data_IF_375352135173
#
_entry.id   IF_375352135173
#
_cell.length_a   1.000
_cell.length_b   1.000
_cell.length_c   1.000
_cell.angle_alpha   90.00
_cell.angle_beta   90.00
_cell.angle_gamma   90.00
#
_symmetry.space_group_name_H-M   'P 1'
#
loop_
_entity.id
_entity.type
_entity.pdbx_description
1 polymer ?
#
# COMPACT_ATOMS: atom_id res chain seq x y z
N UNK A 1 9.25 -33.38 -16.35
CA UNK A 1 8.11 -33.29 -15.79
C UNK A 1 7.85 -31.65 -15.66
N UNK A 2 6.56 -30.89 -15.91
CA UNK A 2 6.35 -29.58 -15.59
C UNK A 2 6.43 -28.97 -14.53
N UNK A 3 6.89 -28.29 -13.70
CA UNK A 3 6.30 -27.54 -12.56
C UNK A 3 5.44 -27.02 -12.39
N UNK A 4 4.53 -27.07 -11.34
CA UNK A 4 3.56 -25.96 -11.20
C UNK A 4 3.86 -24.82 -9.98
N UNK A 5 3.01 -24.01 -10.24
CA UNK A 5 3.24 -22.36 -9.73
C UNK A 5 2.55 -22.51 -8.49
N UNK A 6 2.72 -21.40 -7.58
CA UNK A 6 2.29 -21.07 -6.61
C UNK A 6 2.00 -19.33 -6.00
N UNK A 7 1.01 -19.13 -5.99
CA UNK A 7 0.47 -17.46 -5.44
C UNK A 7 -0.64 -17.34 -4.20
N UNK A 8 0.64 -16.22 -3.53
CA UNK A 8 -0.30 -15.55 -2.24
C UNK A 8 -0.17 -14.57 -2.44
N UNK A 9 -1.27 -13.87 -1.43
CA UNK A 9 -1.43 -12.74 -1.09
C UNK A 9 -0.78 -11.93 0.75
N UNK A 10 -0.49 -11.46 0.92
CA UNK A 10 0.01 -11.35 2.33
C UNK A 10 -0.40 -9.35 2.92
N UNK A 11 -0.60 -9.76 4.00
CA UNK A 11 -0.43 -7.89 4.69
C UNK A 11 -1.88 -7.18 4.44
N UNK A 12 -1.52 -6.33 4.62
CA UNK A 12 -2.85 -5.41 4.15
C UNK A 12 -3.20 -5.25 2.77
N UNK A 13 -4.76 -5.07 2.39
CA UNK A 13 -4.94 -5.25 0.92
C UNK A 13 -4.98 -3.75 0.44
N UNK A 14 -4.81 -3.74 -0.60
CA UNK A 14 -4.81 -2.50 -1.44
C UNK A 14 -5.57 -2.55 -2.76
N UNK A 15 -5.87 -1.71 -3.40
CA UNK A 15 -7.32 -1.58 -4.87
C UNK A 15 -6.55 -2.21 -5.47
N UNK A 16 -5.63 -2.36 -5.90
CA UNK A 16 -5.30 -3.60 -7.22
C UNK A 16 -4.08 -4.11 -6.85
N UNK A 17 -4.45 -4.94 -5.81
CA UNK A 17 -3.35 -6.28 -4.86
C UNK A 17 -4.21 -7.66 -5.98
N UNK A 18 -5.16 -7.15 -6.37
CA UNK A 18 -5.34 -8.46 -7.29
C UNK A 18 -5.15 -7.90 -8.67
N UNK A 19 -5.25 -6.83 -8.93
CA UNK A 19 -4.58 -6.72 -10.48
C UNK A 19 -2.95 -6.97 -10.38
N UNK A 20 -2.28 -7.00 -9.53
CA UNK A 20 -0.56 -8.06 -9.28
C UNK A 20 -1.04 -9.47 -9.21
N UNK A 21 -2.15 -9.92 -8.83
CA UNK A 21 -2.59 -11.40 -8.78
C UNK A 21 -3.12 -11.79 -10.32
N UNK A 22 -3.62 -11.34 -10.77
CA UNK A 22 -3.97 -11.14 -12.11
C UNK A 22 -2.75 -11.07 -13.04
N UNK A 23 -1.59 -10.46 -12.78
CA UNK A 23 -0.85 -10.15 -13.74
C UNK A 23 0.19 -11.47 -13.51
N UNK A 24 -0.01 -12.14 -12.50
CA UNK A 24 0.89 -13.22 -12.28
C UNK A 24 -0.08 -14.75 -12.88
N UNK A 25 -1.40 -14.56 -12.13
CA UNK A 25 -1.90 -15.60 -12.98
C UNK A 25 -2.34 -16.11 -14.22
N UNK A 26 -2.58 -14.98 -15.10
CA UNK A 26 -2.61 -14.51 -16.65
C UNK A 26 -1.16 -14.83 -17.40
N UNK A 27 0.06 -14.59 -17.05
CA UNK A 27 1.45 -15.23 -17.22
C UNK A 27 1.57 -16.19 -17.54
N UNK A 28 1.42 -17.07 -16.19
CA UNK A 28 1.55 -18.42 -16.07
C UNK A 28 0.77 -19.05 -17.15
N UNK A 29 -0.72 -18.94 -17.00
CA UNK A 29 -1.39 -19.72 -17.95
C UNK A 29 -0.86 -19.50 -19.25
N UNK A 30 -0.30 -18.33 -20.01
CA UNK A 30 0.28 -18.20 -21.14
C UNK A 30 1.56 -19.07 -21.02
N UNK A 31 1.71 -19.58 -20.10
CA UNK A 31 2.94 -20.60 -19.82
C UNK A 31 2.80 -22.09 -19.49
N UNK A 32 1.61 -22.68 -20.62
CA UNK A 32 1.75 -23.68 -20.25
C UNK A 32 1.93 -24.66 -20.61
N UNK A 33 3.26 -24.29 -21.53
CA UNK A 33 4.18 -25.31 -22.26
C UNK A 33 5.36 -25.21 -20.93
N UNK A 34 5.57 -24.62 -20.00
CA UNK A 34 6.63 -24.80 -19.04
C UNK A 34 6.12 -25.63 -17.51
N UNK A 35 4.75 -24.28 -17.34
CA UNK A 35 4.18 -24.21 -16.08
C UNK A 35 3.06 -25.20 -16.27
N UNK A 36 3.00 -25.89 -15.01
CA UNK A 36 1.97 -27.23 -14.71
C UNK A 36 0.33 -26.26 -14.67
N UNK A 37 0.20 -26.76 -13.50
CA UNK A 37 -0.95 -25.94 -12.41
C UNK A 37 -0.31 -24.87 -12.09
N UNK A 38 -1.05 -23.68 -11.95
CA UNK A 38 -1.00 -22.48 -11.01
C UNK A 38 -2.15 -22.08 -9.72
N UNK A 39 -1.68 -22.63 -8.48
CA UNK A 39 -2.22 -22.63 -7.76
C UNK A 39 -2.37 -21.26 -6.78
N UNK A 40 -3.67 -20.78 -6.14
CA UNK A 40 -3.73 -19.48 -5.32
C UNK A 40 -3.36 -20.07 -3.95
N UNK A 41 -2.92 -19.49 -3.17
CA UNK A 41 -2.98 -20.16 -1.85
C UNK A 41 -3.44 -18.96 -0.94
N UNK A 42 -4.64 -19.89 -0.32
CA UNK A 42 -6.33 -19.37 0.48
C UNK A 42 -5.57 -18.90 1.84
N UNK A 43 -5.56 -17.35 2.41
CA UNK A 43 -4.76 -17.37 3.45
C UNK A 43 -3.36 -17.46 3.29
N UNK A 44 -2.60 -17.23 2.19
CA UNK A 44 -1.52 -16.90 2.70
C UNK A 44 -0.74 -18.29 3.63
N UNK A 45 1.01 -18.02 3.77
CA UNK A 45 1.94 -18.92 4.43
C UNK A 45 0.94 -19.84 5.11
N UNK A 46 -0.06 -19.29 6.09
CA UNK A 46 -0.83 -19.86 6.81
C UNK A 46 -1.50 -21.08 6.30
N UNK A 47 -2.59 -20.33 5.04
CA UNK A 47 -3.39 -21.06 4.34
C UNK A 47 -2.53 -22.74 4.03
N UNK A 48 -1.52 -21.81 3.07
CA UNK A 48 -0.83 -23.46 2.54
C UNK A 48 -0.17 -24.41 3.75
N UNK A 49 -0.10 -24.11 4.60
CA UNK A 49 0.48 -24.75 5.87
C UNK A 49 -0.37 -25.91 6.18
N UNK A 50 -1.96 -25.66 6.21
CA UNK A 50 -2.80 -26.09 5.98
C UNK A 50 -3.10 -26.70 4.44
N UNK A 51 -2.76 -26.49 3.66
CA UNK A 51 -3.00 -27.54 2.60
C UNK A 51 -4.39 -26.80 1.76
N UNK A 52 -4.79 -25.31 2.89
CA UNK A 52 -5.74 -24.64 1.74
C UNK A 52 -5.25 -23.91 0.41
N UNK A 53 -5.68 -24.44 -0.51
CA UNK A 53 -5.33 -23.81 -1.99
C UNK A 53 -6.41 -24.21 -2.86
N UNK A 54 -6.23 -23.00 -3.95
CA UNK A 54 -7.10 -22.96 -5.32
C UNK A 54 -6.46 -23.27 -6.87
N UNK A 55 -6.96 -24.37 -7.33
CA UNK A 55 -6.27 -23.78 -8.66
C UNK A 55 -7.49 -22.77 -9.39
N UNK A 56 -6.45 -22.31 -9.74
CA UNK A 56 -6.60 -20.51 -10.90
C UNK A 56 -7.26 -20.79 -11.94
N UNK A 57 -6.85 -21.93 -12.88
CA UNK A 57 -7.28 -21.55 -14.08
C UNK A 57 -8.77 -21.86 -14.65
N UNK A 58 -9.56 -22.49 -13.59
CA UNK A 58 -11.52 -21.98 -13.98
C UNK A 58 -11.76 -20.54 -13.77
N UNK A 59 -11.02 -20.00 -12.82
CA UNK A 59 -11.08 -18.60 -13.29
C UNK A 59 -11.24 -17.58 -14.27
N UNK A 60 -10.22 -18.26 -15.21
CA UNK A 60 -10.00 -17.64 -16.61
C UNK A 60 -11.44 -18.17 -17.25
N UNK A 61 -11.43 -19.74 -17.88
CA UNK A 61 -12.68 -20.25 -18.26
C UNK A 61 -14.00 -19.73 -17.56
N UNK A 62 -14.04 -19.29 -16.67
CA UNK A 62 -15.47 -18.53 -15.92
C UNK A 62 -15.85 -16.89 -16.28
N UNK A 63 -14.55 -16.44 -16.54
CA UNK A 63 -14.72 -15.12 -17.30
C UNK A 63 -14.66 -14.27 -15.34
N UNK A 64 -14.28 -14.67 -14.52
CA UNK A 64 -13.82 -14.01 -13.28
C UNK A 64 -12.54 -13.56 -13.41
N UNK A 65 -11.81 -13.95 -13.91
CA UNK A 65 -9.87 -13.64 -13.76
C UNK A 65 -10.27 -11.99 -14.35
N UNK A 66 -10.83 -11.68 -14.89
CA UNK A 66 -11.14 -10.53 -15.68
C UNK A 66 -11.69 -9.51 -14.16
N UNK A 67 -13.08 -9.71 -14.07
CA UNK A 67 -13.26 -8.91 -12.48
C UNK A 67 -12.06 -8.75 -11.40
N UNK A 68 -11.52 -9.96 -11.77
CA UNK A 68 -10.35 -9.52 -10.03
C UNK A 68 -9.68 -8.40 -10.49
N UNK A 69 -9.53 -8.16 -11.32
CA UNK A 69 -8.36 -7.05 -11.59
C UNK A 69 -8.87 -5.64 -10.74
N UNK A 70 -10.28 -5.52 -10.60
CA UNK A 70 -11.06 -4.26 -10.00
C UNK A 70 -11.48 -4.58 -9.05
N UNK A 71 -11.65 -5.89 -8.66
CA UNK A 71 -12.22 -6.00 -7.24
C UNK A 71 -10.79 -6.24 -6.15
N UNK A 72 -11.05 -4.77 -5.28
CA UNK A 72 -10.63 -4.66 -3.65
C UNK A 72 -10.70 -5.59 -2.99
N UNK A 73 -9.49 -5.36 -1.79
CA UNK A 73 -8.99 -6.85 -0.74
C UNK A 73 -8.36 -7.59 -1.99
N UNK A 74 -7.97 -8.75 -0.66
CA UNK A 74 -7.33 -9.83 -1.65
C UNK A 74 -8.04 -10.81 -1.57
N UNK A 75 -7.89 -11.22 -2.91
CA UNK A 75 -9.20 -12.44 -3.25
C UNK A 75 -8.61 -13.71 -2.99
N UNK A 76 -7.66 -13.94 -2.68
CA UNK A 76 -7.31 -15.65 -2.42
C UNK A 76 -7.25 -15.22 -0.70
N UNK A 77 -7.86 -14.08 -0.11
CA UNK A 77 -7.41 -13.71 1.45
C UNK A 77 -5.79 -13.12 1.66
N UNK A 78 -5.84 -12.87 2.96
CA UNK A 78 -4.51 -12.53 3.45
C UNK A 78 -4.20 -13.03 5.01
N UNK A 79 -2.94 -13.36 5.47
CA UNK A 79 -2.44 -13.74 6.82
C UNK A 79 -1.36 -12.98 7.39
N UNK A 80 -1.48 -12.82 7.97
CA UNK A 80 -0.38 -12.09 9.50
C UNK A 80 0.77 -12.98 10.11
N UNK A 81 1.04 -14.27 9.06
CA UNK A 81 1.92 -15.31 9.58
C UNK A 81 3.68 -14.87 9.42
N UNK A 82 4.89 -14.64 10.69
CA UNK A 82 5.74 -14.06 10.28
C UNK A 82 6.83 -15.82 10.70
N UNK A 83 7.31 -16.07 9.39
CA UNK A 83 8.43 -17.05 9.24
C UNK A 83 9.32 -17.18 10.71
N UNK A 84 10.02 -18.10 11.75
CA UNK A 84 10.67 -17.69 12.57
C UNK A 84 12.09 -17.58 11.73
N UNK A 85 13.03 -16.77 12.59
CA UNK A 85 14.06 -16.12 12.35
C UNK A 85 15.28 -17.41 11.91
N UNK A 86 14.86 -18.70 13.06
CA UNK A 86 16.03 -20.00 12.76
C UNK A 86 15.53 -20.64 11.73
N UNK A 87 15.98 -20.62 10.86
CA UNK A 87 15.87 -21.41 9.49
C UNK A 87 15.90 -23.39 10.17
N UNK A 88 16.13 -23.58 11.32
CA UNK A 88 16.02 -24.60 11.84
C UNK A 88 14.89 -25.14 12.24
N UNK A 89 14.20 -24.38 12.42
CA UNK A 89 12.20 -24.49 12.74
C UNK A 89 11.79 -25.39 12.22
N UNK A 90 10.73 -26.38 12.50
CA UNK A 90 9.85 -27.37 11.68
C UNK A 90 8.98 -26.87 10.94
N UNK A 91 8.78 -25.35 10.95
CA UNK A 91 7.86 -24.90 9.46
C UNK A 91 8.49 -25.02 8.41
N UNK A 92 9.81 -24.89 7.87
CA UNK A 92 10.22 -24.95 7.10
C UNK A 92 10.50 -26.25 6.08
N UNK A 93 10.83 -27.04 7.03
CA UNK A 93 10.55 -28.99 6.13
C UNK A 93 9.23 -28.70 6.17
N UNK A 94 8.37 -28.47 7.05
CA UNK A 94 7.44 -28.90 6.66
C UNK A 94 6.07 -28.18 5.46
N UNK A 95 6.79 -27.06 4.99
CA UNK A 95 6.77 -26.18 3.96
C UNK A 95 7.24 -26.93 2.44
N UNK A 96 8.42 -27.09 2.58
CA UNK A 96 9.64 -27.51 1.73
C UNK A 96 8.61 -29.42 1.51
N UNK A 97 8.61 -29.98 2.01
CA UNK A 97 7.36 -31.44 2.01
C UNK A 97 6.24 -31.19 1.23
N UNK A 98 5.52 -30.11 1.86
CA UNK A 98 4.54 -29.32 0.72
C UNK A 98 4.91 -28.85 -0.90
N UNK A 99 5.52 -27.99 -0.58
CA UNK A 99 6.05 -28.14 -2.50
C UNK A 99 6.63 -29.16 -3.06
N UNK A 100 7.24 -29.95 -2.51
CA UNK A 100 7.21 -31.31 -3.40
C UNK A 100 6.07 -31.43 -3.48
N UNK A 101 5.48 -32.52 -2.70
CA UNK A 101 3.54 -33.27 -2.82
C UNK A 101 3.17 -32.30 -3.96
N UNK A 102 3.24 -31.18 -4.27
CA UNK A 102 2.25 -30.57 -5.25
C UNK A 102 3.11 -30.13 -6.19
N UNK A 103 4.60 -30.84 -6.60
CA UNK A 103 5.50 -30.55 -7.23
C UNK A 103 5.83 -28.61 -7.63
N UNK A 104 5.82 -27.97 -6.56
CA UNK A 104 5.88 -26.59 -6.92
C UNK A 104 7.44 -26.19 -7.63
N UNK A 105 7.58 -25.80 -8.43
CA UNK A 105 8.52 -24.96 -9.07
C UNK A 105 9.03 -23.25 -9.20
N UNK A 106 7.67 -22.64 -8.64
CA UNK A 106 7.63 -21.23 -8.78
C UNK A 106 6.76 -21.00 -7.60
N UNK A 107 7.09 -19.99 -7.28
CA UNK A 107 6.38 -19.59 -5.96
C UNK A 107 6.64 -18.00 -6.21
N UNK A 108 5.39 -17.36 -5.94
CA UNK A 108 5.10 -16.16 -6.17
C UNK A 108 4.27 -15.30 -4.59
N UNK A 109 4.53 -14.57 -4.06
CA UNK A 109 4.56 -13.20 -3.29
C UNK A 109 4.19 -11.75 -2.87
N UNK A 110 2.97 -11.87 -3.19
CA UNK A 110 2.15 -10.51 -3.67
C UNK A 110 2.19 -9.75 -2.08
N UNK A 111 2.82 -8.94 -1.80
CA UNK A 111 2.79 -8.10 -0.66
C UNK A 111 4.01 -7.02 0.13
N UNK A 112 3.91 -6.86 0.97
CA UNK A 112 5.09 -5.32 1.99
C UNK A 112 6.40 -5.93 2.22
N UNK A 113 6.73 -5.29 2.95
CA UNK A 113 7.85 -5.54 4.15
C UNK A 113 8.12 -7.29 4.53
N UNK A 114 7.02 -7.33 5.63
CA UNK A 114 6.88 -8.83 5.94
C UNK A 114 7.09 -9.48 5.39
N UNK A 115 6.38 -9.35 4.00
CA UNK A 115 6.14 -10.25 3.09
C UNK A 115 7.16 -10.67 2.04
N UNK A 116 8.10 -9.45 1.84
CA UNK A 116 9.65 -9.72 1.52
C UNK A 116 10.69 -10.54 2.20
N UNK A 117 10.39 -10.42 3.54
CA UNK A 117 11.05 -10.72 4.75
C UNK A 117 10.43 -12.54 4.97
N UNK A 118 9.38 -12.97 4.42
CA UNK A 118 8.88 -14.73 3.90
C UNK A 118 9.57 -14.61 2.76
N UNK A 119 9.67 -13.95 1.54
CA UNK A 119 10.18 -15.15 0.40
C UNK A 119 12.22 -14.67 0.70
N UNK A 120 12.67 -13.52 2.05
CA UNK A 120 13.76 -13.58 1.96
C UNK A 120 14.35 -15.45 2.57
N UNK A 121 13.47 -15.62 3.64
CA UNK A 121 14.03 -16.74 4.78
C UNK A 121 13.33 -18.11 3.83
N UNK A 122 12.46 -18.11 2.68
CA UNK A 122 12.05 -19.41 2.24
C UNK A 122 13.03 -19.36 0.97
N UNK A 123 14.15 -18.37 0.53
CA UNK A 123 15.52 -18.64 -0.36
C UNK A 123 16.60 -19.08 0.24
N UNK A 124 16.36 -18.47 1.56
CA UNK A 124 17.63 -19.00 2.12
C UNK A 124 17.44 -19.89 2.47
N UNK A 125 16.42 -20.75 3.16
CA UNK A 125 16.38 -22.18 3.06
C UNK A 125 16.27 -23.21 2.45
N UNK A 126 15.51 -22.54 0.99
CA UNK A 126 15.82 -23.48 -0.13
C UNK A 126 17.80 -23.77 -0.47
N UNK A 127 18.44 -22.54 -0.19
CA UNK A 127 20.16 -22.78 -0.55
C UNK A 127 20.57 -23.72 0.27
N UNK A 128 19.88 -23.89 2.10
CA UNK A 128 20.70 -25.16 2.94
C UNK A 128 19.95 -26.37 2.52
N UNK A 129 19.46 -26.82 1.47
CA UNK A 129 18.35 -28.05 1.50
C UNK A 129 18.32 -28.50 -0.20
N UNK A 130 19.37 -27.23 -0.55
CA UNK A 130 19.83 -27.55 -2.18
C UNK A 130 18.30 -27.95 -3.00
N UNK A 131 17.83 -26.71 -3.12
CA UNK A 131 15.70 -26.67 -3.76
C UNK A 131 15.95 -26.43 -4.84
N UNK A 132 15.64 -26.68 -5.90
CA UNK A 132 15.25 -25.77 -7.44
C UNK A 132 14.18 -24.63 -7.50
N UNK A 133 13.36 -24.42 -5.82
CA UNK A 133 12.06 -23.78 -6.44
C UNK A 133 12.88 -21.98 -6.11
N UNK A 134 11.79 -21.13 -7.19
CA UNK A 134 12.28 -20.02 -7.26
C UNK A 134 11.59 -18.63 -6.65
N UNK A 135 11.44 -18.53 -5.74
CA UNK A 135 11.04 -17.50 -4.85
C UNK A 135 10.64 -15.93 -5.36
N UNK A 136 9.89 -15.33 -5.98
CA UNK A 136 9.69 -13.89 -6.09
C UNK A 136 8.77 -13.44 -5.12
N UNK A 137 9.17 -12.24 -4.75
CA UNK A 137 8.34 -11.14 -3.83
C UNK A 137 7.81 -9.94 -5.11
N UNK A 138 6.40 -10.36 -4.96
CA UNK A 138 5.49 -9.11 -5.84
C UNK A 138 5.08 -7.41 -4.87
N UNK A 139 5.97 -6.96 -5.43
CA UNK A 139 5.80 -5.58 -4.11
C UNK A 139 4.18 -5.22 -4.32
N UNK A 140 3.69 -5.04 -3.24
CA UNK A 140 2.41 -4.39 -2.31
C UNK A 140 2.42 -3.28 -1.49
N UNK A 141 1.90 -2.56 -1.29
CA UNK A 141 1.75 -1.58 -0.29
C UNK A 141 1.07 -0.05 -0.46
N UNK A 142 0.09 0.56 0.08
CA UNK A 142 -0.42 1.77 0.51
C UNK A 142 0.31 2.86 1.07
N UNK A 143 1.50 2.18 1.57
CA UNK A 143 2.62 3.14 2.71
C UNK A 143 3.64 3.63 1.65
N UNK A 144 3.99 2.89 0.67
CA UNK A 144 4.85 3.23 -0.28
C UNK A 144 6.39 3.58 0.58
N UNK A 145 6.36 2.68 1.14
CA UNK A 145 7.82 1.93 2.48
C UNK A 145 8.32 1.28 1.74
N UNK A 146 8.83 0.42 0.92
CA UNK A 146 9.44 -0.57 0.25
C UNK A 146 10.79 0.63 -0.31
N UNK A 147 11.94 -0.26 -0.20
CA UNK A 147 13.43 0.36 -0.25
C UNK A 147 13.46 -0.03 -1.84
N UNK A 148 14.48 0.30 -2.57
CA UNK A 148 15.01 0.03 -3.74
C UNK A 148 14.07 0.24 -4.65
N UNK A 149 12.63 0.60 -4.65
CA UNK A 149 11.96 0.89 -5.87
C UNK A 149 11.22 2.04 -5.58
N UNK A 150 11.10 2.69 -7.09
CA UNK A 150 10.57 4.12 -7.32
C UNK A 150 9.54 4.00 -6.23
N UNK A 151 7.71 3.00 -6.32
CA UNK A 151 6.69 3.28 -5.54
C UNK A 151 6.09 2.07 -5.69
N UNK A 152 5.22 1.46 -4.97
CA UNK A 152 4.83 0.03 -4.65
C UNK A 152 3.83 0.08 -5.21
N UNK A 153 2.85 -0.69 -5.93
CA UNK A 153 1.46 -0.67 -5.93
C UNK A 153 0.39 -0.73 -5.42
N UNK A 154 -0.59 -0.16 -5.61
CA UNK A 154 -1.23 0.41 -4.35
C UNK A 154 -1.35 1.92 -3.79
N UNK A 155 -0.07 2.15 -3.89
CA UNK A 155 0.14 3.97 -3.80
C UNK A 155 -0.86 4.16 -4.68
N UNK A 156 -0.88 4.40 -5.65
CA UNK A 156 -1.14 5.29 -6.66
C UNK A 156 -2.44 5.38 -7.00
N UNK A 157 -3.40 4.68 -6.63
CA UNK A 157 -4.66 4.56 -6.57
C UNK A 157 -5.01 4.87 -5.40
N UNK A 158 -4.48 4.95 -3.75
CA UNK A 158 -4.37 4.92 -2.57
C UNK A 158 -4.54 7.08 -2.00
N UNK A 159 -3.32 7.40 -3.34
CA UNK A 159 -2.93 8.91 -3.16
C UNK A 159 -4.31 9.97 -4.30
N UNK A 160 -4.48 8.69 -5.56
CA UNK A 160 -5.69 9.48 -6.01
C UNK A 160 -6.92 9.49 -5.11
N UNK A 161 -7.16 8.63 -4.25
CA UNK A 161 -8.39 8.61 -3.10
C UNK A 161 -8.17 10.06 -2.69
N UNK A 162 -6.91 10.15 -1.83
CA UNK A 162 -6.31 10.75 -0.64
C UNK A 162 -6.60 12.28 -1.36
N UNK A 163 -5.99 12.70 -2.64
CA UNK A 163 -6.09 13.83 -3.27
C UNK A 163 -7.51 14.17 -3.88
N UNK A 164 -8.02 13.05 -4.33
CA UNK A 164 -9.86 13.28 -4.85
C UNK A 164 -11.00 13.61 -3.65
N UNK A 165 -10.99 12.67 -2.40
CA UNK A 165 -11.66 13.15 -1.48
C UNK A 165 -11.30 14.39 -0.08
N UNK A 166 -9.77 15.21 -0.30
CA UNK A 166 -9.59 15.93 0.34
C UNK A 166 -9.65 17.07 -0.60
N UNK A 167 -10.01 17.34 -1.86
CA UNK A 167 -10.21 18.26 -2.69
C UNK A 167 -12.00 18.66 -2.52
N UNK A 168 -12.57 17.20 -2.62
CA UNK A 168 -13.68 17.32 -2.51
C UNK A 168 -14.78 18.08 -1.09
N UNK A 169 -13.80 17.82 0.01
CA UNK A 169 -13.67 18.10 1.29
C UNK A 169 -13.91 19.80 1.60
N UNK A 170 -12.30 20.00 0.89
CA UNK A 170 -12.18 21.25 0.61
C UNK A 170 -13.11 22.34 -0.08
N UNK A 171 -13.88 21.65 -1.13
CA UNK A 171 -14.82 22.37 -1.77
C UNK A 171 -15.99 22.90 -0.95
N UNK A 172 -16.39 21.57 -0.01
CA UNK A 172 -17.62 21.56 1.19
C UNK A 172 -17.12 22.54 2.12
N UNK A 173 -15.85 22.25 2.64
CA UNK A 173 -15.84 23.22 3.76
C UNK A 173 -15.68 24.75 3.35
N UNK A 174 -15.41 25.47 2.29
CA UNK A 174 -15.29 26.60 1.40
C UNK A 174 -17.06 27.41 1.37
N UNK A 175 -17.91 26.55 1.63
CA UNK A 175 -19.37 27.54 1.17
C UNK A 175 -19.90 28.22 2.60
N UNK A 176 -18.94 27.79 3.90
CA UNK A 176 -19.11 28.70 4.93
C UNK A 176 -17.86 29.89 5.20
N UNK A 177 -18.25 30.49 4.18
CA UNK A 177 -17.01 31.52 4.13
C UNK A 177 -17.01 33.16 5.19
N UNK A 178 -18.61 32.69 5.96
CA UNK A 178 -18.36 34.00 6.98
C UNK A 178 -17.87 33.70 8.31
N UNK A 179 -17.19 32.47 8.47
CA UNK A 179 -17.09 31.59 10.17
C UNK A 179 -15.69 30.96 9.81
N UNK A 180 -14.74 31.24 10.90
CA UNK A 180 -13.58 30.63 10.99
C UNK A 180 -14.19 29.16 11.43
N UNK A 181 -13.22 28.03 10.49
CA UNK A 181 -13.19 26.89 10.99
C UNK A 181 -12.39 25.76 10.44
N UNK A 182 -12.16 24.92 11.06
CA UNK A 182 -11.01 23.89 10.68
C UNK A 182 -11.66 22.56 10.08
N UNK A 183 -11.27 21.59 9.44
CA UNK A 183 -11.40 20.38 9.13
C UNK A 183 -10.06 19.65 9.14
N UNK A 184 -9.76 18.32 10.05
CA UNK A 184 -8.51 17.78 10.24
C UNK A 184 -9.19 16.69 9.35
N UNK A 185 -7.81 15.94 8.39
CA UNK A 185 -8.01 14.63 7.60
C UNK A 185 -7.04 14.12 8.31
N UNK A 186 -7.20 13.23 8.68
CA UNK A 186 -6.30 11.80 9.44
C UNK A 186 -6.30 10.57 8.40
N UNK A 187 -5.17 10.24 7.70
CA UNK A 187 -4.66 9.61 6.72
C UNK A 187 -3.89 8.55 7.39
N UNK A 188 -3.55 7.27 6.21
CA UNK A 188 -3.19 6.63 6.79
C UNK A 188 -1.86 7.14 6.63
N UNK A 189 -0.63 6.06 7.26
CA UNK A 189 0.42 6.13 7.32
C UNK A 189 1.42 6.22 8.71
N UNK A 190 2.11 5.21 8.93
CA UNK A 190 2.32 4.99 10.42
C UNK A 190 3.66 5.71 10.30
N UNK A 191 4.74 5.33 9.76
CA UNK A 191 6.20 5.64 9.87
C UNK A 191 6.34 6.71 8.59
N UNK A 192 5.97 6.12 7.79
CA UNK A 192 6.02 7.26 6.28
C UNK A 192 5.15 7.94 6.25
N UNK A 193 4.91 9.25 5.79
CA UNK A 193 3.69 9.97 5.44
C UNK A 193 3.45 10.49 3.80
N UNK A 194 3.90 9.45 3.08
CA UNK A 194 3.54 9.25 1.59
C UNK A 194 1.89 9.65 1.38
N UNK A 195 1.07 8.71 2.08
CA UNK A 195 -0.40 9.20 1.60
C UNK A 195 -0.64 10.25 2.38
N UNK A 196 -0.37 10.99 3.50
CA UNK A 196 -0.54 12.65 3.99
C UNK A 196 -0.26 13.27 3.11
N UNK A 197 1.22 12.93 2.69
CA UNK A 197 1.72 14.37 1.58
C UNK A 197 0.71 13.89 0.09
N UNK A 198 0.98 13.21 -0.32
CA UNK A 198 -0.15 12.96 -1.44
C UNK A 198 -1.93 14.11 -1.69
N UNK A 199 -2.24 14.41 -0.04
CA UNK A 199 -3.08 15.16 -0.43
C UNK A 199 -2.93 17.04 -0.83
N UNK A 200 -1.24 16.99 -1.05
CA UNK A 200 -0.86 18.02 -1.70
C UNK A 200 -1.73 18.64 -2.92
N UNK A 201 -1.63 17.06 -3.56
CA UNK A 201 -2.42 17.18 -4.79
C UNK A 201 -3.56 17.72 -5.01
N UNK A 202 -4.27 17.51 -4.18
CA UNK A 202 -6.42 17.87 -4.06
C UNK A 202 -5.82 19.66 -4.50
N UNK A 203 -4.66 20.68 -4.41
CA UNK A 203 -4.34 21.95 -4.40
C UNK A 203 -4.40 21.78 -5.81
N UNK A 204 -5.22 23.46 -6.53
CA UNK A 204 -4.73 23.91 -7.73
C UNK A 204 -4.06 25.51 -8.04
N UNK A 205 -4.14 26.12 -6.54
CA UNK A 205 -3.68 26.79 -6.76
C UNK A 205 -2.54 27.01 -5.28
N UNK A 206 -1.64 27.80 -5.20
CA UNK A 206 -0.63 28.14 -4.04
C UNK A 206 -1.67 28.44 -3.09
N UNK A 207 -1.61 28.62 -1.88
CA UNK A 207 -2.60 28.56 -0.48
C UNK A 207 -4.15 28.07 -0.67
N UNK A 208 -4.38 27.17 -1.63
CA UNK A 208 -5.25 26.59 -1.89
C UNK A 208 -5.26 25.18 -0.89
N UNK A 209 -6.61 24.90 0.21
CA UNK A 209 -6.94 23.51 0.74
C UNK A 209 -5.69 22.68 -0.07
N UNK A 210 -5.26 21.47 1.17
CA UNK A 210 -5.13 21.69 2.55
C UNK A 210 -4.12 22.46 2.80
N UNK A 211 -3.74 23.41 3.86
CA UNK A 211 -2.84 24.37 3.86
C UNK A 211 -2.38 23.99 4.64
N UNK A 212 -2.14 23.25 5.50
CA UNK A 212 -1.06 22.49 6.27
C UNK A 212 -1.45 20.61 6.51
N UNK A 213 0.12 20.13 6.00
CA UNK A 213 0.15 18.83 5.86
C UNK A 213 1.14 18.14 6.72
N UNK A 214 0.97 17.81 7.77
CA UNK A 214 1.93 17.01 8.81
C UNK A 214 2.15 15.97 8.78
N UNK A 215 3.81 15.26 8.59
CA UNK A 215 3.95 13.24 8.31
C UNK A 215 4.92 13.46 9.78
N UNK A 216 4.37 11.96 9.56
CA UNK A 216 5.79 11.57 10.71
C UNK A 216 7.07 11.57 10.87
N UNK A 217 7.26 11.90 9.33
CA UNK A 217 9.24 12.39 9.21
C UNK A 217 9.41 13.42 10.23
N UNK A 218 8.26 14.53 10.68
CA UNK A 218 9.27 15.56 11.27
C UNK A 218 8.32 15.75 12.43
N UNK A 219 9.37 15.81 13.53
CA UNK A 219 8.17 15.84 15.04
C UNK A 219 6.99 16.88 15.02
N UNK A 220 6.36 16.63 15.46
CA UNK A 220 5.23 16.94 15.51
C UNK A 220 5.09 18.05 17.22
N UNK A 221 5.03 19.08 16.89
CA UNK A 221 4.76 19.74 17.76
C UNK A 221 3.14 20.75 18.10
N UNK A 222 2.27 20.59 19.32
CA UNK A 222 1.04 21.29 19.11
C UNK A 222 1.33 22.57 19.12
N UNK A 223 1.88 23.31 19.74
CA UNK A 223 1.77 24.45 20.05
C UNK A 223 2.37 25.63 18.81
N UNK A 224 3.18 25.05 17.78
CA UNK A 224 3.54 25.13 16.55
C UNK A 224 2.01 25.25 15.33
N UNK A 225 1.28 23.89 15.97
CA UNK A 225 0.11 23.54 15.04
C UNK A 225 -0.97 24.48 15.48
N UNK A 226 -1.02 25.22 16.87
CA UNK A 226 -1.94 26.01 16.72
C UNK A 226 -1.31 27.16 16.40
N UNK A 227 -0.18 27.68 15.88
CA UNK A 227 0.37 29.17 15.87
C UNK A 227 0.02 29.24 14.46
N UNK A 228 0.23 27.78 13.44
CA UNK A 228 0.19 28.14 12.06
C UNK A 228 -1.30 27.94 11.67
N UNK A 229 -2.27 27.95 12.29
CA UNK A 229 -3.77 27.15 12.12
C UNK A 229 -3.85 29.01 12.35
N UNK A 230 -3.47 29.65 13.33
CA UNK A 230 -3.50 31.04 13.66
C UNK A 230 -3.32 32.03 12.19
N UNK A 231 -2.04 31.90 12.24
CA UNK A 231 -1.52 32.25 11.13
C UNK A 231 -2.33 32.08 9.61
N UNK A 232 -2.79 31.08 9.10
CA UNK A 232 -3.36 30.52 8.50
C UNK A 232 -4.65 31.29 8.03
N UNK A 233 -5.41 31.52 9.28
CA UNK A 233 -6.74 31.89 9.13
C UNK A 233 -6.21 33.78 8.87
N UNK A 234 -5.34 34.21 8.44
CA UNK A 234 -4.96 35.85 8.12
C UNK A 234 -5.58 35.56 6.98
N UNK A 235 -5.26 34.58 6.22
CA UNK A 235 -5.88 34.44 4.63
C UNK A 235 -6.92 33.38 4.41
N UNK A 236 -7.45 32.76 5.17
CA UNK A 236 -8.52 32.17 4.83
C UNK A 236 -9.51 31.79 5.88
N UNK A 237 -10.58 31.51 6.19
CA UNK A 237 -11.68 31.32 7.09
C UNK A 237 -11.23 29.95 6.99
N UNK A 238 -11.37 28.86 6.49
CA UNK A 238 -11.80 27.75 5.93
C UNK A 238 -10.75 26.93 6.06
N UNK A 239 -10.02 26.27 7.08
CA UNK A 239 -8.95 25.33 6.45
C UNK A 239 -8.83 24.08 6.53
N UNK A 240 -8.88 23.43 5.84
CA UNK A 240 -8.38 21.72 6.13
C UNK A 240 -6.71 21.27 6.19
N UNK A 241 -6.78 20.63 7.09
CA UNK A 241 -5.38 20.01 7.70
C UNK A 241 -5.30 18.88 7.58
N UNK A 242 -4.42 17.93 6.77
CA UNK A 242 -3.75 16.64 6.95
C UNK A 242 -3.24 16.57 7.47
N UNK A 243 -2.96 15.14 8.08
CA UNK A 243 -2.54 15.04 9.47
C UNK A 243 -2.45 13.47 9.08
N UNK A 244 -1.29 12.64 8.99
CA UNK A 244 -0.59 11.15 9.07
C UNK A 244 -1.28 10.70 10.34
N UNK A 245 -1.67 9.51 10.14
CA UNK A 245 -1.84 8.67 11.86
C UNK A 245 -0.55 8.97 12.48
N UNK A 246 0.41 8.27 11.72
CA UNK A 246 1.75 8.23 12.71
C UNK A 246 2.34 9.51 13.22
N UNK A 247 1.84 10.71 12.73
CA UNK A 247 2.64 11.86 13.39
C UNK A 247 2.98 11.92 14.97
N UNK A 248 3.93 11.88 15.20
CA UNK A 248 4.41 11.51 16.77
C UNK A 248 5.30 12.89 17.57
N UNK A 249 5.66 13.37 18.55
CA UNK A 249 6.78 13.71 19.00
C UNK A 249 8.18 13.62 18.86
N UNK A 250 8.72 12.96 17.75
CA UNK A 250 9.76 13.18 17.65
C UNK A 250 10.84 11.60 18.60
N UNK A 251 9.65 11.36 20.12
CA UNK A 251 10.47 10.86 20.70
C UNK A 251 10.01 9.26 20.85
N UNK A 252 9.12 8.88 19.89
CA UNK A 252 8.64 8.09 19.63
C UNK A 252 7.31 7.72 20.38
N UNK A 253 6.56 8.64 20.65
CA UNK A 253 5.24 8.50 21.16
C UNK A 253 4.09 9.28 20.26
N UNK A 254 3.19 8.33 19.70
CA UNK A 254 2.56 8.86 18.78
C UNK A 254 1.48 10.16 19.29
N UNK A 255 0.98 10.78 18.19
CA UNK A 255 -0.15 11.86 18.97
C UNK A 255 -1.71 10.90 19.46
N UNK A 256 -2.25 9.69 19.11
CA UNK A 256 -3.32 9.49 19.37
C UNK A 256 -2.96 8.77 20.88
N UNK A 257 -1.89 8.23 21.45
CA UNK A 257 -2.06 7.86 22.76
C UNK A 257 -1.99 8.61 23.36
N UNK A 258 -2.17 10.48 23.46
CA UNK A 258 -2.66 11.30 24.03
C UNK A 258 -4.34 11.43 24.52
N UNK A 259 -4.60 10.58 23.62
CA UNK A 259 -6.26 10.66 23.44
C UNK A 259 -6.61 9.48 24.45
N UNK A 260 -5.78 8.34 24.43
CA UNK A 260 -6.61 6.97 25.42
C UNK A 260 -5.64 6.28 24.93
N UNK A 261 -5.82 5.00 25.52
CA UNK A 261 -4.53 3.81 25.97
C UNK A 261 -5.28 3.29 24.24
N UNK A 262 -3.98 3.06 23.39
CA UNK A 262 -3.70 2.50 22.05
C UNK A 262 -3.64 1.08 22.44
N UNK A 263 -4.30 0.67 21.83
CA UNK A 263 -4.60 -1.08 21.46
C UNK A 263 -3.27 -1.60 20.70
N UNK A 264 -2.68 -3.10 20.37
CA UNK A 264 -1.85 -3.31 20.19
C UNK A 264 -2.57 -4.59 19.01
N UNK A 265 -1.94 -4.80 17.61
CA UNK A 265 -2.61 -5.57 16.18
C UNK A 265 -1.80 -6.99 16.83
N UNK A 266 -2.30 -8.28 16.31
CA UNK A 266 -1.19 -9.12 16.06
C UNK A 266 -0.08 -9.08 15.76
N UNK A 267 0.50 -8.19 15.69
CA UNK A 267 2.18 -7.83 15.34
C UNK A 267 2.86 -6.94 16.72
N UNK A 268 2.03 -6.72 17.49
CA UNK A 268 2.67 -6.24 18.15
C UNK A 268 2.66 -4.40 17.92
N UNK A 269 1.85 -4.13 17.13
CA UNK A 269 1.90 -2.74 16.65
C UNK A 269 0.81 -1.73 16.89
N UNK A 270 0.94 -0.30 17.80
CA UNK A 270 0.39 0.31 17.84
C UNK A 270 -1.13 0.39 17.15
N UNK A 271 -2.29 0.68 17.35
CA UNK A 271 -3.30 0.43 16.92
C UNK A 271 -3.83 2.01 16.66
N UNK A 272 -3.29 2.81 15.65
CA UNK A 272 -3.07 4.31 15.54
C UNK A 272 -3.80 4.71 15.10
N UNK A 273 -5.32 5.11 15.84
CA UNK A 273 -6.30 6.24 15.33
C UNK A 273 -7.16 6.92 16.79
N UNK A 274 -7.28 8.09 16.24
CA UNK A 274 -7.71 9.08 17.00
C UNK A 274 -7.02 10.68 16.86
N UNK A 275 -6.12 10.12 16.09
CA UNK A 275 -4.99 11.64 16.12
C UNK A 275 -5.92 12.95 15.81
N UNK A 276 -6.44 12.91 14.95
CA UNK A 276 -7.40 13.61 14.09
C UNK A 276 -8.52 13.76 14.80
N UNK A 277 -9.20 13.24 16.09
CA UNK A 277 -10.03 13.56 17.34
C UNK A 277 -9.42 14.62 18.14
N UNK A 278 -8.48 14.02 18.88
CA UNK A 278 -7.16 14.71 19.48
C UNK A 278 -7.56 15.96 19.29
N UNK A 279 -6.78 16.38 18.00
CA UNK A 279 -6.48 17.77 17.70
C UNK A 279 -8.03 18.10 17.57
N UNK A 280 -8.78 17.57 17.01
CA UNK A 280 -9.98 18.38 16.92
C UNK A 280 -10.45 19.57 18.49
N UNK A 281 -10.63 18.43 19.49
CA UNK A 281 -10.87 18.80 20.92
C UNK A 281 -9.45 20.26 20.99
N UNK A 282 -8.16 19.46 20.79
CA UNK A 282 -7.37 21.07 21.29
C UNK A 282 -7.51 22.12 20.62
N UNK A 283 -7.77 22.16 18.92
CA UNK A 283 -7.80 22.92 18.67
C UNK A 283 -9.00 23.58 19.07
N UNK A 284 -10.19 23.48 19.10
CA UNK A 284 -11.77 24.01 19.78
C UNK A 284 -11.33 24.49 20.79
N UNK A 285 -11.00 23.83 22.06
CA UNK A 285 -10.86 24.65 23.17
C UNK A 285 -9.55 25.62 23.23
N UNK A 286 -8.37 25.41 22.81
CA UNK A 286 -7.18 26.40 22.09
C UNK A 286 -7.70 27.61 21.78
N UNK A 287 -8.68 27.85 20.65
CA UNK A 287 -8.96 28.72 19.55
C UNK A 287 -10.17 28.99 19.48
N UNK A 288 -11.44 28.39 20.37
CA UNK A 288 -12.45 28.67 20.50
C UNK A 288 -13.54 29.00 18.82
N UNK A 289 -12.98 28.09 17.93
CA UNK A 289 -13.32 28.06 16.30
C UNK A 289 -14.04 26.50 16.03
N UNK A 290 -15.18 26.55 15.15
CA UNK A 290 -15.45 25.10 14.48
C UNK A 290 -14.24 24.34 13.95
N UNK A 291 -14.57 23.26 14.75
CA UNK A 291 -13.54 22.12 14.43
C UNK A 291 -14.34 20.85 13.98
N UNK A 292 -13.70 19.82 13.12
CA UNK A 292 -14.27 18.98 13.02
C UNK A 292 -13.01 17.61 12.72
N UNK A 293 -13.19 16.71 12.52
CA UNK A 293 -11.95 15.30 12.33
C UNK A 293 -12.91 14.60 11.53
N UNK A 294 -11.93 14.07 10.51
CA UNK A 294 -12.42 13.04 9.37
C UNK A 294 -11.48 11.88 9.28
N UNK A 295 -11.28 10.81 9.50
CA UNK A 295 -10.60 9.42 9.53
C UNK A 295 -10.68 8.94 7.73
N UNK A 296 -9.73 9.01 7.05
CA UNK A 296 -10.02 8.30 5.71
C UNK A 296 -10.32 6.62 5.82
N UNK A 297 -9.67 6.46 7.02
CA UNK A 297 -9.39 4.50 7.50
C UNK A 297 -9.49 3.50 6.15
N UNK A 298 -10.07 2.82 6.36
CA UNK A 298 -9.79 1.57 5.05
C UNK A 298 -10.31 2.00 3.86
N UNK A 299 -11.30 3.20 3.76
CA UNK A 299 -11.70 3.69 2.35
C UNK A 299 -10.48 3.63 1.68
N UNK A 300 -9.55 4.26 2.28
CA UNK A 300 -8.30 5.19 1.52
C UNK A 300 -7.39 3.66 0.41
N UNK A 301 -7.44 2.23 0.98
CA UNK A 301 -7.12 1.34 0.17
C UNK A 301 -8.11 0.40 -0.60
N UNK A 302 -9.25 0.56 -0.39
CA UNK A 302 -10.41 -0.07 -0.88
C UNK A 302 -11.53 0.34 -1.63
N UNK A 303 -10.91 1.95 -2.12
CA UNK A 303 -11.77 2.63 -3.47
C UNK A 303 -11.57 1.77 -4.92
N UNK A 304 -12.48 0.65 -5.14
CA UNK A 304 -12.61 0.80 -6.64
C UNK A 304 -12.93 1.69 -7.59
N UNK A 305 -13.98 2.76 -7.35
CA UNK A 305 -14.18 4.24 -7.81
C UNK A 305 -13.26 5.10 -8.34
N UNK A 306 -12.06 5.15 -7.42
CA UNK A 306 -10.74 6.07 -7.94
C UNK A 306 -9.66 5.03 -7.97
N UNK A 307 -9.68 3.87 -9.15
CA UNK A 307 -8.50 3.34 -9.42
C UNK A 307 -7.33 4.37 -9.86
N UNK A 308 -6.45 4.21 -9.79
CA UNK A 308 -5.25 4.95 -10.79
C UNK A 308 -5.24 4.00 -12.16
N UNK A 309 -5.34 4.22 -13.49
CA UNK A 309 -4.89 3.37 -14.51
C UNK A 309 -3.59 2.91 -14.10
N UNK A 310 -2.86 4.21 -14.32
CA UNK A 310 -1.04 4.04 -13.78
C UNK A 310 -0.55 2.76 -13.13
N UNK A 311 -1.70 2.70 -12.29
CA UNK A 311 -1.05 1.83 -10.89
C UNK A 311 -1.89 0.50 -10.89
N UNK A 312 -2.98 0.57 -11.80
CA UNK A 312 -3.54 -1.21 -11.91
C UNK A 312 -2.77 -2.08 -13.31
N UNK A 313 -2.39 -0.78 -13.79
CA UNK A 313 -1.41 -1.01 -15.39
C UNK A 313 -0.31 -1.63 -14.68
N UNK A 314 0.28 -0.75 -14.05
CA UNK A 314 2.10 -1.45 -13.41
C UNK A 314 2.10 -2.66 -12.39
N UNK A 315 0.94 -2.61 -11.75
CA UNK A 315 0.29 -3.72 -10.78
C UNK A 315 0.61 -5.11 -11.18
N UNK A 316 -0.40 -4.95 -12.87
CA UNK A 316 -0.53 -6.36 -13.63
C UNK A 316 1.16 -6.39 -14.11
N UNK A 317 1.66 -5.71 -14.93
CA UNK A 317 3.05 -5.29 -15.34
C UNK A 317 3.99 -6.22 -14.53
N UNK A 318 3.82 -6.33 -12.71
CA UNK A 318 4.62 -6.30 -12.01
C UNK A 318 4.86 -7.90 -11.85
N UNK A 319 3.24 -8.40 -11.52
CA UNK A 319 2.96 -10.02 -11.19
C UNK A 319 3.59 -10.65 -12.57
N UNK A 320 3.34 -10.04 -14.17
CA UNK A 320 3.73 -10.96 -14.44
C UNK A 320 5.57 -10.87 -15.34
N UNK A 321 5.88 -9.74 -14.70
CA UNK A 321 7.38 -9.77 -14.89
C UNK A 321 7.96 -10.65 -13.83
N UNK A 322 7.10 -10.96 -12.54
CA UNK A 322 7.47 -12.09 -11.53
C UNK A 322 8.12 -12.86 -12.22
N UNK A 323 6.47 -13.41 -12.59
CA UNK A 323 6.67 -14.89 -13.54
C UNK A 323 7.47 -15.02 -14.78
N UNK A 324 8.05 -14.32 -15.22
CA UNK A 324 9.19 -13.91 -15.91
C UNK A 324 10.46 -14.16 -15.58
N UNK A 325 10.95 -13.58 -15.16
CA UNK A 325 11.46 -13.28 -13.95
C UNK A 325 12.00 -14.81 -13.17
N UNK A 326 10.64 -15.56 -12.39
CA UNK A 326 11.27 -17.00 -12.12
C UNK A 326 11.91 -17.60 -13.00
N UNK A 327 10.99 -17.83 -14.56
CA UNK A 327 11.16 -18.70 -15.57
C UNK A 327 12.73 -18.50 -16.40
N UNK A 328 13.24 -16.93 -15.96
CA UNK A 328 14.57 -17.39 -16.36
C UNK A 328 15.56 -17.76 -15.05
N UNK A 329 15.20 -18.47 -14.10
CA UNK A 329 16.31 -19.16 -13.33
C UNK A 329 16.27 -18.34 -11.84
N UNK A 330 15.76 -16.95 -11.99
CA UNK A 330 16.09 -15.77 -11.09
C UNK A 330 15.02 -16.65 -9.94
N UNK A 331 15.73 -16.25 -8.30
CA UNK A 331 15.35 -16.53 -7.08
C UNK A 331 15.41 -15.54 -5.89
N UNK A 332 14.98 -15.62 -4.79
CA UNK A 332 15.01 -14.77 -3.44
C UNK A 332 15.46 -13.19 -4.80
N UNK A 333 14.38 -12.51 -5.09
CA UNK A 333 14.21 -11.01 -5.43
C UNK A 333 13.25 -10.72 -4.97
N UNK A 334 13.10 -9.41 -5.02
CA UNK A 334 11.44 -8.58 -5.18
C UNK A 334 11.81 -7.87 -6.63
N UNK A 335 10.19 -7.92 -7.73
CA UNK A 335 10.53 -7.04 -8.43
C UNK A 335 10.35 -5.67 -8.10
N UNK A 336 11.10 -4.90 -8.69
CA UNK A 336 11.25 -3.05 -8.21
C UNK A 336 10.63 -2.34 -9.74
N UNK A 337 10.22 -1.00 -9.34
CA UNK A 337 9.95 -0.32 -10.12
C UNK A 337 11.19 0.69 -10.77
N UNK A 338 11.52 1.21 -11.57
CA UNK A 338 12.96 1.75 -11.71
C UNK A 338 12.60 2.99 -12.68
N UNK A 339 12.07 4.02 -12.65
CA UNK A 339 11.59 5.35 -13.40
C UNK A 339 12.37 6.01 -13.99
N UNK A 340 12.43 5.77 -15.43
CA UNK A 340 13.41 6.09 -15.88
C UNK A 340 13.76 7.95 -16.19
N UNK A 341 14.75 8.91 -16.90
CA UNK A 341 14.84 9.84 -16.94
C UNK A 341 13.81 10.35 -17.72
N UNK A 342 13.34 9.74 -18.67
CA UNK A 342 12.72 10.16 -19.69
C UNK A 342 11.98 11.46 -19.34
N UNK A 343 11.44 12.37 -20.32
CA UNK A 343 10.54 13.42 -20.55
C UNK A 343 9.00 13.30 -19.87
N UNK A 344 8.58 11.78 -20.74
CA UNK A 344 7.57 11.43 -20.18
C UNK A 344 7.45 10.00 -18.74
N UNK A 345 6.57 10.42 -18.12
CA UNK A 345 6.65 9.42 -17.18
C UNK A 345 6.68 7.84 -17.63
N UNK A 346 8.05 6.95 -17.36
CA UNK A 346 8.08 5.72 -18.36
C UNK A 346 8.18 4.97 -16.75
N UNK A 347 8.07 3.48 -16.34
CA UNK A 347 9.27 2.90 -15.31
C UNK A 347 9.45 1.43 -16.12
N UNK A 348 10.84 0.89 -15.96
CA UNK A 348 11.33 0.01 -16.23
C UNK A 348 10.85 -1.08 -14.90
N UNK A 349 11.28 -2.74 -14.95
CA UNK A 349 10.72 -3.51 -13.99
C UNK A 349 12.24 -4.12 -13.98
N UNK A 350 13.08 -4.46 -12.41
CA UNK A 350 14.24 -5.35 -12.29
C UNK A 350 14.02 -6.39 -11.32
N UNK A 351 14.36 -7.15 -11.07
CA UNK A 351 14.60 -7.91 -9.71
C UNK A 351 15.35 -7.68 -9.29
N UNK A 352 15.42 -7.16 -7.72
CA UNK A 352 16.31 -6.32 -6.55
C UNK A 352 16.31 -7.43 -5.74
N UNK A 353 17.48 -7.52 -5.14
CA UNK A 353 17.88 -8.59 -4.02
C UNK A 353 16.83 -8.97 -2.79
N UNK A 354 15.57 -9.43 -2.24
CA UNK A 354 14.78 -9.43 -1.05
C UNK A 354 15.79 -9.33 0.28
N UNK A 355 16.98 -9.55 0.23
CA UNK A 355 17.55 -9.27 1.81
C UNK A 355 17.93 -7.94 1.91
N UNK A 356 17.90 -7.30 0.75
CA UNK A 356 18.61 -5.57 1.02
C UNK A 356 17.38 -4.54 1.10
N UNK A 357 15.73 -5.51 1.23
CA UNK A 357 14.44 -4.71 1.00
C UNK A 357 13.55 -4.82 2.30
N UNK A 358 13.66 -6.40 2.73
CA UNK A 358 12.99 -6.45 3.80
C UNK A 358 13.69 -5.83 4.99
N UNK A 359 12.46 -5.40 5.78
CA UNK A 359 12.85 -4.99 7.05
C UNK A 359 13.84 -3.58 7.23
N UNK A 360 13.47 -2.69 5.95
CA UNK A 360 13.60 -1.36 6.07
C UNK A 360 12.53 -0.81 5.41
N UNK A 361 12.42 0.44 5.69
CA UNK A 361 11.46 1.61 5.61
C UNK A 361 12.13 2.99 4.59
N UNK A 362 11.32 3.28 3.85
CA UNK A 362 11.66 4.39 2.46
C UNK A 362 10.42 5.31 3.24
N UNK A 363 10.89 6.83 3.97
CA UNK A 363 10.15 7.60 3.78
C UNK A 363 10.33 8.66 3.13
N UNK A 364 9.39 9.70 3.65
CA UNK A 364 9.25 10.99 1.99
C UNK A 364 10.63 11.73 2.94
N UNK A 365 11.63 12.31 1.40
CA UNK A 365 12.95 12.93 1.83
C UNK A 365 12.42 14.09 2.62
N UNK A 366 13.13 14.04 3.88
CA UNK A 366 13.59 15.45 4.53
C UNK A 366 12.99 17.04 3.94
N UNK A 367 13.91 16.93 2.62
CA UNK A 367 14.11 18.19 1.81
C UNK A 367 13.20 18.40 0.79
N UNK A 368 11.90 17.61 1.17
CA UNK A 368 10.50 17.60 0.42
C UNK A 368 9.77 18.18 0.96
N UNK A 369 9.64 18.27 2.34
CA UNK A 369 9.01 18.70 3.48
C UNK A 369 9.44 20.23 3.23
N UNK A 370 8.33 21.59 3.36
CA UNK A 370 8.53 22.75 3.75
C UNK A 370 7.60 23.35 4.93
N UNK A 371 7.62 24.71 4.88
CA UNK A 371 7.06 24.97 5.76
C UNK A 371 7.52 24.69 7.24
N UNK A 372 8.27 24.39 7.27
CA UNK A 372 9.45 23.88 8.74
C UNK A 372 8.00 22.89 9.34
N UNK A 373 7.91 21.98 8.06
CA UNK A 373 7.55 20.49 8.76
C UNK A 373 6.16 20.59 8.57
N UNK A 374 5.46 21.29 7.78
CA UNK A 374 3.95 21.66 7.65
C UNK A 374 3.20 21.80 6.44
N UNK A 375 4.42 21.59 5.25
CA UNK A 375 4.12 21.70 4.13
C UNK A 375 4.74 20.75 2.53
N UNK A 376 4.35 20.36 1.86
CA UNK A 376 5.00 19.45 1.05
C UNK A 376 5.56 20.25 -0.79
N UNK A 377 6.84 20.18 -0.79
CA UNK A 377 7.42 20.87 -2.14
C UNK A 377 7.26 20.04 -3.18
N UNK A 378 7.19 20.90 -4.46
CA UNK A 378 7.47 20.72 -5.59
C UNK A 378 7.97 19.18 -6.13
N UNK A 379 8.96 19.03 -5.40
CA UNK A 379 9.34 17.94 -5.78
C UNK A 379 8.62 16.25 -5.15
N UNK A 380 7.83 16.25 -4.48
CA UNK A 380 6.46 15.27 -4.15
C UNK A 380 5.66 15.29 -5.38
N UNK A 381 4.99 16.67 -5.57
CA UNK A 381 4.06 16.58 -6.79
C UNK A 381 4.56 15.86 -7.68
N UNK A 382 5.86 16.54 -8.52
CA UNK A 382 6.30 15.70 -9.59
C UNK A 382 6.93 14.90 -9.64
N UNK A 383 6.71 13.78 -8.26
CA UNK A 383 7.33 12.07 -8.70
C UNK A 383 5.59 11.94 -8.22
N UNK A 384 4.83 12.31 -7.58
CA UNK A 384 3.20 11.63 -7.42
C UNK A 384 1.86 11.58 -8.44
N UNK A 385 2.27 12.99 -8.98
CA UNK A 385 1.21 13.58 -9.89
C UNK A 385 0.78 12.24 -11.26
N UNK A 386 2.05 11.83 -11.41
CA UNK A 386 2.16 10.34 -12.67
C UNK A 386 1.73 9.33 -12.21
N UNK A 387 1.14 8.81 -10.75
CA UNK A 387 1.21 7.68 -10.41
C UNK A 387 -0.27 8.10 -10.51
N UNK A 388 -0.93 8.90 -9.82
CA UNK A 388 -2.76 8.94 -9.84
C UNK A 388 -3.46 9.07 -11.08
N UNK A 389 -2.49 9.18 -12.71
CA UNK A 389 -3.18 9.53 -13.75
C UNK A 389 -4.56 8.05 -14.10
N UNK A 390 -5.61 8.73 -14.82
CA UNK A 390 -6.47 7.88 -15.87
C UNK A 390 -7.38 7.42 -14.74
N UNK A 391 -8.38 6.65 -15.43
CA UNK A 391 -9.34 6.19 -14.91
C UNK A 391 -9.87 4.72 -15.07
N UNK A 392 -9.86 3.93 -14.07
CA UNK A 392 -9.99 2.66 -14.79
C UNK A 392 -11.76 2.22 -14.43
N UNK A 393 -12.17 1.67 -15.87
CA UNK A 393 -13.71 1.71 -15.62
C UNK A 393 -13.94 -0.10 -15.12
N UNK A 394 -15.04 0.12 -13.78
CA UNK A 394 -15.33 -0.64 -13.10
C UNK A 394 -16.25 -1.22 -13.45
N UNK A 395 -16.41 -2.61 -13.85
CA UNK A 395 -17.75 -3.31 -14.43
C UNK A 395 -18.98 -3.17 -13.39
N UNK A 396 -20.16 -3.01 -13.85
CA UNK A 396 -20.88 -2.56 -12.85
C UNK A 396 -22.10 -3.58 -12.88
N UNK A 397 -22.93 -3.88 -12.09
CA UNK A 397 -24.33 -4.89 -11.68
C UNK A 397 -25.45 -4.16 -10.88
N UNK A 398 -26.45 -3.75 -11.06
CA UNK A 398 -27.56 -3.00 -10.45
C UNK A 398 -27.03 -1.70 -10.03
N UNK A 399 -26.29 -1.06 -10.78
CA UNK A 399 -25.85 0.20 -10.30
C UNK A 399 -24.69 0.49 -9.00
N UNK A 400 -24.20 -0.82 -8.83
CA UNK A 400 -23.05 -1.38 -8.15
C UNK A 400 -21.98 -1.83 -8.78
N UNK A 401 -20.58 -1.27 -8.07
CA UNK A 401 -19.66 -2.19 -8.32
C UNK A 401 -19.55 -3.64 -8.62
N UNK A 402 -19.51 -3.99 -9.75
CA UNK A 402 -19.56 -6.21 -9.36
C UNK A 402 -17.64 -6.23 -9.66
N UNK A 403 -17.57 -7.02 -8.57
CA UNK A 403 -16.58 -7.98 -8.01
C UNK A 403 -16.62 -9.20 -8.37
N UNK A 404 -15.47 -10.20 -8.36
CA UNK A 404 -15.35 -11.46 -8.01
C UNK A 404 -15.37 -11.72 -6.70
N UNK A 405 -15.76 -12.68 -6.36
CA UNK A 405 -16.53 -13.32 -5.01
C UNK A 405 -15.44 -14.71 -4.81
N UNK A 406 -14.81 -15.05 -4.25
CA UNK A 406 -14.21 -16.52 -3.93
C UNK A 406 -15.68 -17.19 -3.15
N UNK A 407 -15.94 -18.50 -3.87
CA UNK A 407 -17.45 -19.21 -3.53
C UNK A 407 -16.26 -20.51 -2.70
#
# INVERSE_FOLDING_TARGET
MKKNAIVGQSGGPTAVINASLYGVVYEALNREDVIGTIYGMINGIEGFLNENMMDMKPLEANGELELIKTTPGSYLGSCRYKLPEDLTDAVYPQLFEKFEKYNIGYFFYIGGNDSMDTVSKLSRYAETVNSEIRFIGIPKTIDNDLVLTDHTPGFGSAAKYVASTVREIAIDASVYDNKKSVTIVEIMGRHAGWLAAASVLARKFEGDNPVLIYLPEVAFDQEQLLADVQKAFEHTSNLVVCISEGINDGNGKFVCELASDVGVDTFGHKMLTGSGKYLENLVKDRLGVKVRSIELNVNQRCSSAMLSATDEKEAIASGSFGVQTALKGTTGMMIAFHRTDDADYHITYAPEDVNLICNQEKTVPLNWITGNGSDIGQQFIDYALPLIQGSVKVPEEGGLPKFAYRK
#
